data_IF_166760511680
#
_entry.id   IF_166760511680
#
_cell.length_a   1.000
_cell.length_b   1.000
_cell.length_c   1.000
_cell.angle_alpha   90.00
_cell.angle_beta   90.00
_cell.angle_gamma   90.00
#
_symmetry.space_group_name_H-M   'P 1'
#
loop_
_entity.id
_entity.type
_entity.pdbx_description
1 polymer ?
#
# COMPACT_ATOMS: atom_id res chain seq x y z
N UNK A 1 -16.56 -14.01 -5.70
CA UNK A 1 -15.62 -14.16 -4.37
C UNK A 1 -16.30 -14.40 -3.13
N UNK A 2 -15.97 -14.93 -2.32
CA UNK A 2 -16.19 -15.93 -1.43
C UNK A 2 -16.91 -15.06 -0.30
N UNK A 3 -16.49 -13.66 0.07
CA UNK A 3 -16.73 -12.34 0.43
C UNK A 3 -18.08 -12.32 0.46
N UNK A 4 -19.08 -11.44 0.87
CA UNK A 4 -20.17 -11.02 1.42
C UNK A 4 -19.85 -9.31 0.38
N UNK A 5 -18.52 -8.88 1.51
CA UNK A 5 -17.92 -7.71 1.11
C UNK A 5 -16.79 -7.56 -0.25
N UNK A 6 -16.90 -6.68 -0.76
CA UNK A 6 -16.39 -6.91 -1.96
C UNK A 6 -15.79 -5.10 -2.09
N UNK A 7 -14.52 -4.94 -2.23
CA UNK A 7 -14.39 -3.18 -2.61
C UNK A 7 -13.70 -3.45 -4.26
N UNK A 8 -14.16 -2.46 -4.79
CA UNK A 8 -14.50 -2.64 -6.58
C UNK A 8 -13.94 -0.75 -6.44
N UNK A 9 -12.01 -0.87 -6.99
CA UNK A 9 -12.29 0.34 -7.30
C UNK A 9 -11.86 0.76 -8.78
N UNK A 10 -12.29 1.46 -9.00
CA UNK A 10 -12.76 2.14 -10.81
C UNK A 10 -11.59 3.63 -10.74
N UNK A 11 -10.99 3.38 -11.91
CA UNK A 11 -10.11 4.61 -12.10
C UNK A 11 -10.64 5.31 -13.82
N UNK A 12 -10.65 6.56 -13.86
CA UNK A 12 -11.14 7.03 -14.78
C UNK A 12 -10.21 7.94 -15.94
N UNK A 13 -10.17 8.61 -16.67
CA UNK A 13 -8.92 8.98 -17.51
C UNK A 13 -9.52 10.56 -17.53
N UNK A 14 -8.27 11.31 -16.98
CA UNK A 14 -8.48 12.57 -17.12
C UNK A 14 -7.88 13.42 -18.56
N UNK A 15 -8.99 14.45 -18.96
CA UNK A 15 -9.02 14.91 -19.67
C UNK A 15 -8.66 15.88 -20.26
N UNK A 16 -7.53 16.42 -21.08
CA UNK A 16 -7.03 17.99 -20.50
C UNK A 16 -6.33 18.33 -19.28
N UNK A 17 -5.74 17.07 -18.05
CA UNK A 17 -5.11 17.05 -17.10
C UNK A 17 -6.53 17.54 -16.16
N UNK A 18 -8.00 17.16 -16.31
CA UNK A 18 -8.86 17.46 -15.22
C UNK A 18 -10.07 16.55 -15.01
N UNK A 19 -10.71 16.46 -14.05
CA UNK A 19 -11.32 14.87 -14.00
C UNK A 19 -12.67 14.98 -14.16
N UNK A 20 -13.20 16.40 -14.22
CA UNK A 20 -14.53 16.97 -14.72
C UNK A 20 -15.10 15.87 -15.53
N UNK A 21 -14.72 15.29 -16.58
CA UNK A 21 -15.08 14.72 -18.06
C UNK A 21 -15.15 13.01 -16.96
N UNK A 22 -14.50 12.70 -16.53
CA UNK A 22 -14.58 11.17 -15.84
C UNK A 22 -15.71 11.30 -14.46
N UNK A 23 -15.98 12.20 -13.49
CA UNK A 23 -16.59 12.59 -12.72
C UNK A 23 -17.83 12.89 -13.30
N UNK A 24 -18.39 13.26 -14.20
CA UNK A 24 -19.56 13.28 -14.78
C UNK A 24 -19.99 12.27 -15.25
N UNK A 25 -19.30 11.62 -16.39
CA UNK A 25 -19.66 9.55 -16.42
C UNK A 25 -19.31 9.40 -15.34
N UNK A 26 -19.28 9.20 -14.37
CA UNK A 26 -19.71 8.25 -13.13
C UNK A 26 -20.79 9.02 -12.36
N UNK A 27 -20.87 10.06 -12.51
CA UNK A 27 -22.29 10.45 -11.61
C UNK A 27 -23.42 10.21 -12.44
N UNK A 28 -23.35 10.43 -13.65
CA UNK A 28 -24.47 10.01 -14.80
C UNK A 28 -24.37 8.28 -15.12
N UNK A 29 -23.95 7.58 -15.25
CA UNK A 29 -23.45 6.41 -15.96
C UNK A 29 -23.61 5.17 -15.19
N UNK A 30 -22.89 5.67 -13.93
CA UNK A 30 -22.41 4.67 -12.99
C UNK A 30 -23.47 4.34 -12.60
N UNK A 31 -23.95 2.82 -11.96
CA UNK A 31 -25.35 2.45 -11.38
C UNK A 31 -24.34 0.96 -10.75
N UNK A 32 -25.03 0.81 -9.08
CA UNK A 32 -24.35 -0.30 -8.40
C UNK A 32 -25.65 -0.19 -7.80
N UNK A 33 -25.94 -1.60 -7.92
CA UNK A 33 -27.50 -2.11 -7.37
C UNK A 33 -27.35 -3.86 -7.28
N UNK A 34 -28.51 -4.50 -6.26
CA UNK A 34 -28.86 -5.52 -6.89
C UNK A 34 -29.34 -6.55 -7.51
N UNK A 35 -28.73 -7.50 -8.08
CA UNK A 35 -29.32 -7.86 -9.55
C UNK A 35 -31.00 -7.95 -9.78
N UNK A 36 -31.35 -8.48 -8.59
CA UNK A 36 -32.80 -8.30 -8.15
C UNK A 36 -33.86 -7.35 -8.32
N UNK A 37 -33.25 -6.19 -8.26
CA UNK A 37 -33.81 -4.39 -8.59
C UNK A 37 -33.14 -4.13 -9.96
N UNK A 38 -32.51 -4.73 -11.04
CA UNK A 38 -32.57 -4.40 -12.06
C UNK A 38 -33.77 -3.78 -12.97
N UNK A 39 -35.36 -4.19 -12.77
CA UNK A 39 -35.96 -3.47 -13.42
C UNK A 39 -36.51 -1.88 -13.00
N UNK A 40 -36.35 -2.15 -11.32
CA UNK A 40 -36.33 -0.56 -11.04
C UNK A 40 -35.21 -0.50 -9.74
N UNK A 41 -33.50 0.35 -10.41
CA UNK A 41 -32.36 0.13 -9.48
C UNK A 41 -32.65 1.63 -8.56
N UNK A 42 -32.48 1.59 -7.32
CA UNK A 42 -32.27 2.38 -6.39
C UNK A 42 -31.33 3.87 -6.95
N UNK A 43 -31.62 5.18 -6.42
CA UNK A 43 -31.03 6.08 -6.59
C UNK A 43 -29.39 5.53 -5.77
N UNK A 44 -28.36 5.73 -6.19
CA UNK A 44 -26.92 5.69 -5.64
C UNK A 44 -26.79 6.90 -5.26
N UNK A 45 -25.51 7.85 -4.08
CA UNK A 45 -25.14 8.98 -3.65
C UNK A 45 -23.46 8.65 -3.97
N UNK A 46 -23.15 9.59 -4.24
CA UNK A 46 -21.78 9.79 -4.68
C UNK A 46 -21.37 10.49 -3.47
N UNK A 47 -20.53 9.80 -2.71
CA UNK A 47 -19.40 10.82 -1.73
C UNK A 47 -18.18 11.33 -2.27
N UNK A 48 -18.06 12.67 -2.35
CA UNK A 48 -16.67 13.16 -2.69
C UNK A 48 -15.75 12.64 -1.58
N UNK A 49 -15.07 11.95 -1.53
CA UNK A 49 -13.58 11.72 -0.61
C UNK A 49 -12.52 12.65 -0.69
N UNK A 50 -12.57 13.46 -1.90
CA UNK A 50 -11.14 14.25 -2.25
C UNK A 50 -11.11 15.55 -0.62
N UNK A 51 -9.94 15.31 -0.38
CA UNK A 51 -9.53 16.40 0.89
C UNK A 51 -10.20 15.79 2.24
N UNK A 52 -10.65 14.56 1.94
CA UNK A 52 -10.81 13.84 3.38
C UNK A 52 -10.14 12.96 3.82
N UNK A 53 -9.74 12.86 5.61
CA UNK A 53 -8.45 12.17 5.82
C UNK A 53 -9.38 11.00 6.09
N UNK A 54 -8.79 10.01 6.23
CA UNK A 54 -9.50 8.13 6.04
C UNK A 54 -8.33 7.55 7.02
N UNK A 55 -8.72 7.03 8.26
CA UNK A 55 -7.71 6.07 8.84
C UNK A 55 -7.79 4.99 8.06
N UNK A 56 -6.53 4.36 7.60
CA UNK A 56 -5.70 3.84 6.67
C UNK A 56 -4.90 2.35 7.41
N UNK A 57 -4.52 2.77 8.68
CA UNK A 57 -3.81 1.81 9.23
C UNK A 57 -4.73 0.82 10.25
N UNK A 58 -4.67 -0.85 10.15
CA UNK A 58 -5.26 -1.77 10.85
C UNK A 58 -4.71 -1.45 12.14
N UNK A 59 -5.80 -2.21 13.17
CA UNK A 59 -5.51 -1.99 14.71
C UNK A 59 -4.74 -3.04 14.80
N UNK A 60 -3.78 -2.18 15.74
CA UNK A 60 -2.37 -3.02 16.23
C UNK A 60 -2.85 -2.54 17.84
N UNK A 61 -4.09 -3.20 18.52
CA UNK A 61 -4.05 -3.49 19.96
C UNK A 61 -4.76 -4.74 19.49
N UNK A 62 -6.01 -4.38 21.04
CA UNK A 62 -6.73 -6.04 21.44
C UNK A 62 -7.91 -5.91 20.12
N UNK A 63 -8.54 -4.29 19.47
CA UNK A 63 -9.63 -3.94 18.89
C UNK A 63 -9.65 -4.84 17.23
N UNK A 64 -8.16 -5.47 17.28
CA UNK A 64 -7.80 -6.32 15.98
C UNK A 64 -8.41 -7.35 15.72
N UNK A 65 -8.69 -7.88 17.37
CA UNK A 65 -9.64 -9.36 17.49
C UNK A 65 -11.08 -9.09 17.82
N UNK A 66 -11.20 -8.07 17.97
CA UNK A 66 -12.67 -7.56 17.89
C UNK A 66 -13.25 -7.57 16.58
N UNK A 67 -12.74 -6.60 15.63
CA UNK A 67 -12.96 -6.49 14.09
C UNK A 67 -12.66 -7.87 13.68
N UNK A 68 -11.58 -8.54 13.68
CA UNK A 68 -11.72 -9.99 13.17
C UNK A 68 -12.79 -10.72 13.31
N UNK A 69 -12.99 -10.69 14.57
CA UNK A 69 -14.20 -11.69 15.32
C UNK A 69 -15.44 -11.22 13.97
N UNK A 70 -16.03 -9.22 14.09
CA UNK A 70 -16.87 -8.84 13.30
C UNK A 70 -17.22 -9.98 12.04
N UNK A 71 -15.79 -9.65 11.58
CA UNK A 71 -15.55 -10.27 9.71
C UNK A 71 -15.91 -11.95 10.20
N UNK A 72 -15.21 -12.79 11.03
CA UNK A 72 -16.06 -13.71 11.05
C UNK A 72 -17.48 -14.36 11.05
N UNK A 73 -17.90 -13.41 11.90
CA UNK A 73 -19.51 -13.33 12.44
C UNK A 73 -20.34 -13.04 10.95
N UNK A 74 -19.57 -12.37 10.19
CA UNK A 74 -20.44 -11.49 9.03
C UNK A 74 -20.59 -12.45 7.83
N UNK A 75 -19.36 -12.72 7.79
CA UNK A 75 -18.81 -13.25 5.96
C UNK A 75 -19.06 -15.08 6.30
N UNK A 76 -19.15 -15.26 5.29
CA UNK A 76 -19.56 -16.64 4.67
C UNK A 76 -18.44 -17.91 5.54
N UNK A 77 -18.50 -18.83 5.93
CA UNK A 77 -17.26 -19.90 6.65
C UNK A 77 -16.79 -19.96 5.75
N UNK A 78 -16.86 -20.47 4.12
CA UNK A 78 -16.13 -20.69 3.00
C UNK A 78 -14.96 -19.34 2.93
N UNK A 79 -15.26 -18.68 3.53
CA UNK A 79 -14.07 -17.23 3.61
C UNK A 79 -12.95 -17.65 3.88
N UNK A 80 -12.59 -18.68 5.13
CA UNK A 80 -11.42 -18.63 5.69
C UNK A 80 -10.99 -20.74 5.25
N UNK A 81 -10.44 -21.22 5.56
CA UNK A 81 -9.86 -22.37 5.15
C UNK A 81 -10.22 -23.04 6.82
N UNK A 82 -10.39 -24.48 6.64
CA UNK A 82 -10.44 -25.20 8.23
C UNK A 82 -9.56 -24.42 9.45
N UNK A 83 -8.23 -24.75 8.55
CA UNK A 83 -7.19 -24.88 9.08
C UNK A 83 -7.26 -23.29 10.10
N UNK A 84 -7.56 -22.23 8.97
CA UNK A 84 -7.25 -20.68 9.47
C UNK A 84 -8.64 -20.78 10.99
N UNK A 85 -9.64 -20.65 10.60
CA UNK A 85 -10.82 -21.50 11.66
C UNK A 85 -10.53 -21.79 12.78
N UNK A 86 -9.72 -22.94 12.91
CA UNK A 86 -9.04 -23.93 13.64
C UNK A 86 -8.52 -22.70 14.53
N UNK A 87 -7.45 -21.96 13.92
CA UNK A 87 -6.30 -20.69 15.01
C UNK A 87 -7.43 -19.88 15.19
N UNK A 88 -8.36 -19.62 14.43
CA UNK A 88 -9.32 -18.44 15.15
C UNK A 88 -9.89 -18.67 16.31
N UNK A 89 -10.29 -20.51 16.10
CA UNK A 89 -11.09 -21.09 17.73
C UNK A 89 -10.08 -20.78 18.29
N UNK A 90 -8.88 -21.25 18.31
CA UNK A 90 -8.27 -21.82 19.40
C UNK A 90 -8.02 -20.42 20.84
N UNK A 91 -7.96 -18.97 19.90
CA UNK A 91 -8.18 -17.82 20.92
C UNK A 91 -10.27 -17.13 21.02
N UNK A 92 -11.03 -18.37 20.73
CA UNK A 92 -12.19 -18.19 20.90
C UNK A 92 -12.82 -17.44 20.04
N UNK A 93 -12.13 -17.36 19.04
CA UNK A 93 -13.18 -16.37 18.03
C UNK A 93 -14.02 -17.47 16.85
N UNK A 94 -15.29 -17.81 17.30
CA UNK A 94 -16.14 -18.77 16.12
C UNK A 94 -17.30 -18.32 15.69
N UNK A 95 -17.69 -18.70 14.41
CA UNK A 95 -19.00 -18.38 13.55
C UNK A 95 -19.80 -18.49 14.47
N UNK A 96 -21.07 -18.00 14.80
CA UNK A 96 -21.80 -17.98 15.58
C UNK A 96 -21.90 -18.01 17.00
N UNK A 97 -20.87 -18.26 17.97
CA UNK A 97 -20.39 -17.90 18.67
C UNK A 97 -20.21 -16.17 19.10
N UNK A 98 -20.54 -15.23 21.06
CA UNK A 98 -20.06 -14.36 21.17
C UNK A 98 -18.12 -14.61 21.35
N UNK A 99 -17.19 -13.22 21.20
CA UNK A 99 -16.34 -13.41 21.31
C UNK A 99 -16.09 -12.81 22.60
N UNK A 100 -16.19 -13.35 23.45
CA UNK A 100 -15.73 -13.35 25.43
C UNK A 100 -14.82 -13.71 26.00
N UNK A 101 -13.53 -13.44 25.85
CA UNK A 101 -12.24 -13.58 26.47
C UNK A 101 -12.33 -13.42 27.73
N UNK A 102 -11.68 -13.98 29.01
CA UNK A 102 -11.51 -13.77 29.92
C UNK A 102 -10.33 -12.90 30.36
N UNK A 103 -10.22 -12.39 31.75
CA UNK A 103 -9.09 -11.24 31.89
C UNK A 103 -7.97 -11.93 31.53
N UNK A 104 -7.68 -13.26 31.80
CA UNK A 104 -5.97 -13.91 31.33
C UNK A 104 -5.71 -13.69 29.44
N UNK A 105 -7.07 -14.63 29.13
CA UNK A 105 -7.06 -14.28 27.72
C UNK A 105 -7.12 -12.74 26.87
N UNK A 106 -7.39 -12.23 27.45
CA UNK A 106 -7.00 -10.22 26.83
C UNK A 106 -5.84 -10.14 27.33
N UNK A 107 -5.18 -10.47 28.07
CA UNK A 107 -4.04 -10.01 28.40
C UNK A 107 -3.21 -10.59 27.54
N UNK A 108 -3.18 -11.77 27.70
CA UNK A 108 -2.36 -12.44 26.05
C UNK A 108 -2.70 -11.89 25.12
N UNK A 109 -4.11 -11.93 24.63
CA UNK A 109 -3.95 -11.61 23.00
C UNK A 109 -3.74 -9.93 22.99
N UNK A 110 -3.23 -8.76 23.88
CA UNK A 110 -2.94 -7.35 24.57
C UNK A 110 -1.42 -7.57 23.82
N UNK A 111 -0.83 -8.55 24.63
CA UNK A 111 0.59 -8.45 24.27
C UNK A 111 1.00 -9.60 23.36
N UNK A 112 0.09 -10.68 22.60
CA UNK A 112 0.23 -10.99 20.97
C UNK A 112 0.52 -10.15 20.19
N UNK A 113 -0.71 -9.54 20.23
CA UNK A 113 -1.13 -7.61 19.30
C UNK A 113 0.15 -7.14 18.78
N UNK A 114 0.37 -6.82 20.44
CA UNK A 114 1.97 -6.17 20.39
C UNK A 114 3.23 -6.92 19.89
N UNK A 115 3.41 -7.77 20.11
CA UNK A 115 4.55 -8.53 19.41
C UNK A 115 4.44 -9.11 17.92
N UNK A 116 2.78 -9.17 17.52
CA UNK A 116 2.70 -9.53 16.16
C UNK A 116 3.01 -8.40 15.50
N UNK A 117 2.48 -6.91 15.88
CA UNK A 117 2.72 -5.46 14.80
C UNK A 117 4.39 -5.66 15.20
N UNK A 118 5.19 -5.87 15.77
CA UNK A 118 6.75 -5.68 15.95
C UNK A 118 7.01 -6.38 15.38
N UNK A 119 6.58 -7.56 14.67
CA UNK A 119 7.06 -8.72 13.83
C UNK A 119 7.23 -8.14 12.78
N UNK A 120 6.19 -7.90 12.19
CA UNK A 120 5.49 -7.65 11.26
C UNK A 120 6.38 -6.08 10.74
N UNK A 121 5.95 -5.45 11.21
CA UNK A 121 7.50 -4.19 11.05
C UNK A 121 8.66 -4.46 11.11
N UNK A 122 9.33 -5.58 12.26
CA UNK A 122 10.30 -5.72 11.57
C UNK A 122 10.62 -6.56 10.28
N UNK A 123 9.40 -7.41 10.24
CA UNK A 123 9.49 -8.31 8.65
C UNK A 123 9.85 -7.00 7.45
N UNK A 124 8.76 -5.99 7.39
CA UNK A 124 9.06 -4.67 6.54
C UNK A 124 10.60 -4.14 6.15
N UNK A 125 11.09 -3.68 7.83
CA UNK A 125 12.29 -2.59 7.52
C UNK A 125 13.32 -2.99 7.61
N UNK A 126 13.81 -4.95 7.65
CA UNK A 126 14.42 -5.42 8.22
C UNK A 126 14.38 -6.82 7.10
N UNK A 127 15.42 -6.53 5.56
CA UNK A 127 15.06 -7.78 5.50
C UNK A 127 15.58 -9.08 5.70
N UNK A 128 15.22 -10.26 5.54
CA UNK A 128 16.25 -11.69 5.66
C UNK A 128 16.27 -12.27 4.32
N UNK A 129 15.31 -12.06 3.24
CA UNK A 129 15.59 -12.67 1.63
C UNK A 129 16.23 -11.98 0.61
N UNK A 130 17.02 -12.43 -0.37
CA UNK A 130 17.90 -11.46 -1.40
C UNK A 130 16.46 -11.68 -2.38
N UNK A 131 15.88 -12.40 -2.37
CA UNK A 131 14.18 -12.03 -3.57
C UNK A 131 13.84 -10.91 -3.50
N UNK A 132 13.40 -10.03 -2.16
CA UNK A 132 12.69 -9.06 -1.98
C UNK A 132 13.44 -7.52 -2.60
N UNK A 133 14.88 -7.55 -2.89
CA UNK A 133 15.55 -6.90 -3.77
C UNK A 133 15.11 -7.25 -5.18
N UNK A 134 15.26 -5.55 -6.39
CA UNK A 134 14.86 -5.75 -7.52
C UNK A 134 16.19 -5.88 -7.90
N UNK A 135 17.88 -6.13 -7.91
CA UNK A 135 19.00 -6.43 -8.43
C UNK A 135 19.64 -6.33 -7.18
N UNK A 136 20.77 -7.33 -7.78
CA UNK A 136 22.48 -7.53 -6.66
C UNK A 136 22.72 -6.22 -6.37
N UNK A 137 23.09 -6.12 -4.90
CA UNK A 137 24.20 -4.41 -4.48
C UNK A 137 22.87 -3.37 -4.17
N UNK A 138 21.31 -3.58 -5.29
CA UNK A 138 20.80 -2.60 -4.70
C UNK A 138 19.73 -2.40 -3.19
N UNK A 139 19.51 -1.38 -2.82
CA UNK A 139 18.76 -1.02 -1.62
C UNK A 139 16.94 -0.92 -2.15
N UNK A 140 17.12 -0.67 -3.86
CA UNK A 140 15.59 -1.13 -3.92
C UNK A 140 14.82 -2.27 -4.05
N UNK A 141 13.72 -2.31 -3.53
CA UNK A 141 12.90 -3.78 -3.20
C UNK A 141 11.31 -3.98 -4.31
N UNK A 142 11.14 -4.97 -4.42
CA UNK A 142 10.35 -5.77 -5.08
C UNK A 142 8.75 -5.24 -3.88
N UNK A 143 7.82 -4.94 -4.03
CA UNK A 143 6.22 -5.05 -4.09
C UNK A 143 5.83 -6.55 -3.75
N UNK A 144 6.02 -7.42 -4.24
CA UNK A 144 5.72 -8.87 -4.51
C UNK A 144 6.72 -9.34 -4.86
N UNK A 145 7.47 -10.13 -4.02
CA UNK A 145 8.45 -11.45 -4.10
C UNK A 145 7.55 -12.47 -4.16
N UNK A 146 8.20 -13.33 -5.44
CA UNK A 146 7.80 -14.60 -6.17
C UNK A 146 6.46 -13.96 -7.49
N UNK A 147 6.14 -12.48 -8.02
CA UNK A 147 5.48 -11.85 -8.59
C UNK A 147 3.93 -13.19 -8.45
N UNK A 148 3.47 -13.13 -7.44
CA UNK A 148 2.55 -13.62 -7.43
C UNK A 148 1.72 -13.13 -6.46
N UNK A 149 0.50 -12.94 -6.47
CA UNK A 149 -0.53 -12.31 -5.17
C UNK A 149 -0.73 -13.72 -3.86
N UNK A 150 -0.46 -14.65 -4.45
CA UNK A 150 -0.25 -16.04 -2.78
C UNK A 150 0.76 -16.15 -2.58
N UNK A 151 1.98 -15.41 -2.83
CA UNK A 151 3.22 -15.23 -2.58
C UNK A 151 3.84 -16.70 -1.94
N UNK A 152 3.47 -17.09 -3.25
CA UNK A 152 4.45 -18.80 -3.79
C UNK A 152 5.96 -18.90 -3.52
N UNK A 153 6.25 -19.55 -3.35
CA UNK A 153 7.94 -20.04 -3.42
C UNK A 153 8.20 -20.90 -4.43
N UNK A 154 9.02 -20.73 -5.24
CA UNK A 154 9.24 -22.00 -6.32
C UNK A 154 8.39 -22.34 -7.13
N UNK A 155 7.82 -21.54 -7.56
CA UNK A 155 6.19 -21.38 -8.39
C UNK A 155 5.04 -22.43 -7.84
N UNK A 156 5.21 -22.30 -6.61
CA UNK A 156 4.69 -22.95 -5.32
C UNK A 156 4.97 -24.23 -4.89
N UNK A 157 5.83 -25.06 -5.26
CA UNK A 157 6.66 -26.17 -4.96
C UNK A 157 6.82 -25.83 -3.66
N UNK A 158 7.70 -24.98 -2.90
CA UNK A 158 8.14 -24.47 -1.74
C UNK A 158 6.87 -23.76 -0.96
N UNK A 159 5.71 -23.67 -1.08
CA UNK A 159 4.55 -23.39 -0.12
C UNK A 159 4.89 -21.50 -0.43
N UNK A 160 4.13 -21.47 0.67
CA UNK A 160 4.04 -19.71 1.11
C UNK A 160 4.92 -18.94 1.48
N UNK A 161 5.52 -17.97 0.75
CA UNK A 161 6.96 -17.11 1.45
C UNK A 161 5.91 -16.40 3.02
N UNK A 162 6.16 -16.84 4.09
CA UNK A 162 5.00 -16.00 4.87
C UNK A 162 5.41 -14.72 5.33
N UNK A 163 6.51 -14.40 5.37
CA UNK A 163 7.16 -13.14 5.59
C UNK A 163 6.99 -11.88 4.91
N UNK A 164 6.74 -12.22 3.47
CA UNK A 164 6.66 -11.53 2.38
C UNK A 164 4.83 -11.51 2.21
N UNK A 165 3.90 -12.26 2.53
CA UNK A 165 3.16 -12.12 3.04
C UNK A 165 2.94 -11.09 4.36
N UNK A 166 3.52 -11.26 5.05
CA UNK A 166 3.07 -10.50 6.43
C UNK A 166 3.43 -9.14 6.32
N UNK A 167 4.78 -8.88 5.32
CA UNK A 167 5.59 -7.53 4.86
C UNK A 167 4.33 -6.91 4.11
N UNK A 168 3.70 -8.12 3.19
CA UNK A 168 2.69 -6.70 2.69
C UNK A 168 1.60 -6.65 3.13
N UNK A 169 0.83 -7.61 4.19
CA UNK A 169 -0.13 -6.96 4.81
C UNK A 169 0.04 -5.66 5.66
N UNK A 170 1.39 -5.75 6.26
CA UNK A 170 2.12 -4.47 7.11
C UNK A 170 1.50 -3.20 6.19
N UNK A 171 2.36 -3.44 5.03
CA UNK A 171 2.58 -1.96 3.98
C UNK A 171 1.82 -1.81 3.44
N UNK A 172 0.65 -2.22 2.69
CA UNK A 172 -0.43 -2.25 1.92
C UNK A 172 -1.75 -2.52 1.82
N UNK A 173 -1.92 -3.86 3.33
CA UNK A 173 -2.70 -3.99 3.43
C UNK A 173 -3.82 -5.10 3.07
N UNK A 174 -4.21 -4.52 1.59
CA UNK A 174 -4.58 -5.64 0.59
C UNK A 174 -4.26 -5.82 -0.69
N UNK A 175 -4.36 -7.23 -1.31
CA UNK A 175 -3.97 -7.28 -2.73
C UNK A 175 -4.83 -8.19 -3.48
N UNK A 176 -4.12 -7.66 -4.72
CA UNK A 176 -5.19 -8.93 -5.56
C UNK A 176 -4.26 -9.49 -6.85
N UNK A 177 -5.03 -10.26 -7.74
CA UNK A 177 -4.29 -11.01 -8.62
C UNK A 177 -3.46 -10.07 -9.83
N UNK A 178 -4.63 -9.00 -10.05
CA UNK A 178 -3.75 -8.15 -10.75
C UNK A 178 -3.23 -6.90 -10.31
N UNK A 179 -2.88 -6.61 -8.96
CA UNK A 179 -1.61 -5.70 -8.10
C UNK A 179 -0.36 -6.52 -8.44
N UNK A 180 0.06 -7.94 -8.17
CA UNK A 180 0.90 -8.53 -7.99
C UNK A 180 1.54 -9.14 -9.70
N UNK A 181 0.76 -9.19 -10.82
CA UNK A 181 1.22 -9.94 -12.13
C UNK A 181 2.25 -8.31 -12.47
N UNK A 182 2.98 -9.10 -12.91
CA UNK A 182 4.10 -8.53 -13.70
C UNK A 182 3.40 -8.72 -15.26
N UNK A 183 3.32 -7.05 -16.19
CA UNK A 183 2.92 -7.57 -17.70
C UNK A 183 3.39 -6.78 -17.85
N UNK A 184 4.85 -7.28 -18.82
CA UNK A 184 5.62 -6.46 -19.76
C UNK A 184 5.08 -5.73 -20.30
N UNK A 185 5.27 -4.02 -20.35
CA UNK A 185 4.54 -3.25 -21.50
C UNK A 185 2.67 -2.87 -21.02
N UNK A 186 2.64 -3.45 -19.78
CA UNK A 186 1.21 -3.37 -19.44
C UNK A 186 1.04 -3.14 -17.76
N UNK A 187 0.44 -2.09 -17.45
CA UNK A 187 0.20 -1.94 -15.68
C UNK A 187 1.35 -1.13 -15.57
N UNK A 188 1.18 -0.61 -13.91
CA UNK A 188 2.63 -0.05 -13.33
C UNK A 188 3.29 -1.45 -12.44
N UNK A 189 4.57 -0.76 -12.44
CA UNK A 189 5.65 -1.66 -11.85
C UNK A 189 6.20 -0.83 -10.68
N UNK A 190 6.47 -1.33 -9.38
CA UNK A 190 6.97 -0.42 -8.37
C UNK A 190 8.14 -1.06 -8.22
N UNK A 191 8.99 -0.01 -7.39
CA UNK A 191 9.97 -0.14 -6.66
C UNK A 191 9.85 0.74 -5.37
N UNK A 192 10.31 0.30 -4.45
CA UNK A 192 10.39 1.27 -2.96
C UNK A 192 11.72 1.17 -2.48
N UNK A 193 12.07 2.05 -1.61
CA UNK A 193 13.33 2.19 -1.11
C UNK A 193 12.88 2.94 0.19
N UNK A 194 13.38 2.60 1.29
CA UNK A 194 13.87 3.11 3.08
C UNK A 194 15.41 3.13 2.93
N UNK A 195 16.34 3.11 2.65
CA UNK A 195 17.84 2.74 2.72
C UNK A 195 18.22 3.90 1.83
N UNK A 196 19.41 4.42 1.81
CA UNK A 196 20.23 5.47 1.78
C UNK A 196 21.17 4.27 1.12
N UNK A 197 22.57 4.65 0.22
CA UNK A 197 23.02 4.22 -0.39
C UNK A 197 24.56 3.74 0.24
N UNK A 198 24.60 3.59 1.73
CA UNK A 198 25.32 3.37 2.70
C UNK A 198 24.48 2.25 3.48
N UNK A 199 23.05 2.16 3.22
CA UNK A 199 22.34 1.11 4.05
C UNK A 199 21.75 1.77 5.38
N UNK A 200 22.04 3.40 5.31
CA UNK A 200 21.29 3.94 6.67
C UNK A 200 19.85 3.95 6.16
N UNK A 201 18.92 4.26 6.76
CA UNK A 201 17.32 4.68 7.16
C UNK A 201 17.44 5.69 6.73
N UNK A 202 16.28 6.52 5.80
CA UNK A 202 16.02 7.70 5.30
C UNK A 202 15.82 8.66 6.24
N UNK A 203 16.12 9.62 6.70
CA UNK A 203 16.48 10.49 7.48
C UNK A 203 15.49 11.83 7.25
N UNK A 204 14.22 12.04 7.65
CA UNK A 204 13.86 13.58 7.26
C UNK A 204 14.27 14.77 7.76
N UNK A 205 15.62 15.22 8.22
CA UNK A 205 16.47 16.18 8.39
C UNK A 205 17.55 16.10 7.94
N UNK A 206 18.04 15.02 6.90
CA UNK A 206 19.04 15.11 6.15
C UNK A 206 18.73 15.28 4.66
N UNK A 207 19.38 15.78 3.76
CA UNK A 207 18.98 15.75 2.07
C UNK A 207 19.66 14.64 1.85
N UNK A 208 18.96 14.37 0.42
CA UNK A 208 19.46 13.17 -0.21
C UNK A 208 19.02 13.32 -1.69
N UNK A 209 20.05 13.07 -2.63
CA UNK A 209 19.46 12.85 -4.19
C UNK A 209 19.01 11.78 -4.98
N UNK A 210 18.41 11.07 -5.66
CA UNK A 210 17.75 10.00 -6.66
C UNK A 210 17.94 10.75 -7.97
N UNK A 211 18.95 10.24 -8.30
CA UNK A 211 18.50 10.28 -10.20
C UNK A 211 18.08 9.00 -10.99
N UNK A 212 16.55 9.42 -11.81
CA UNK A 212 15.72 8.73 -12.68
C UNK A 212 17.02 8.99 -13.89
N UNK A 213 17.40 7.64 -14.58
CA UNK A 213 18.26 8.16 -15.67
C UNK A 213 17.08 8.45 -17.09
N UNK A 214 17.32 8.57 -18.16
CA UNK A 214 16.66 9.22 -18.84
C UNK A 214 16.06 8.45 -20.06
N UNK A 215 16.22 6.93 -20.16
CA UNK A 215 16.10 6.01 -20.41
C UNK A 215 14.69 5.07 -19.62
N UNK A 216 14.73 5.59 -17.95
CA UNK A 216 13.64 4.71 -17.59
C UNK A 216 12.47 4.28 -18.22
N UNK A 217 12.23 2.82 -18.08
CA UNK A 217 11.59 2.09 -18.97
C UNK A 217 10.12 2.22 -18.93
N UNK A 218 9.52 3.99 -18.43
CA UNK A 218 8.23 3.98 -17.95
C UNK A 218 7.55 4.55 -19.23
N UNK A 219 6.69 3.86 -19.99
CA UNK A 219 6.46 3.95 -21.01
C UNK A 219 5.01 5.59 -21.15
N UNK A 220 4.64 5.92 -19.82
CA UNK A 220 3.77 6.68 -19.70
C UNK A 220 4.10 7.52 -19.04
N UNK A 221 4.29 6.98 -18.18
CA UNK A 221 5.00 8.12 -16.70
C UNK A 221 5.66 7.28 -15.41
N UNK A 222 6.55 7.98 -14.68
CA UNK A 222 7.46 7.92 -13.57
C UNK A 222 7.10 8.68 -12.60
N UNK A 223 6.90 8.04 -11.04
CA UNK A 223 6.69 8.88 -10.08
C UNK A 223 7.20 8.37 -8.71
N UNK A 224 7.73 9.48 -8.13
CA UNK A 224 8.24 9.12 -6.71
C UNK A 224 7.47 9.65 -5.77
N UNK A 225 6.81 8.89 -4.60
CA UNK A 225 6.02 8.88 -3.70
C UNK A 225 6.62 8.94 -2.35
N UNK A 226 6.85 9.69 -1.49
CA UNK A 226 6.80 9.65 -0.33
C UNK A 226 6.36 9.36 0.87
N UNK A 227 6.46 8.26 1.73
CA UNK A 227 5.33 7.82 2.65
C UNK A 227 6.21 8.14 4.28
N UNK A 228 5.53 7.94 5.36
CA UNK A 228 5.74 7.76 6.57
C UNK A 228 5.64 6.36 6.80
N UNK A 229 6.86 5.99 7.39
CA UNK A 229 6.72 4.40 7.72
C UNK A 229 5.75 4.24 8.92
N UNK A 230 5.72 5.06 9.73
CA UNK A 230 4.65 4.49 11.08
C UNK A 230 3.17 4.19 10.48
N UNK A 231 2.55 5.18 9.40
CA UNK A 231 1.41 5.18 9.14
C UNK A 231 1.42 4.14 7.78
N UNK A 232 2.69 4.48 7.06
CA UNK A 232 2.43 3.88 5.28
C UNK A 232 1.58 4.97 4.36
N UNK A 233 1.02 5.54 5.27
CA UNK A 233 0.56 7.20 3.88
C UNK A 233 1.30 7.70 3.75
N UNK A 234 0.75 8.71 2.82
CA UNK A 234 1.59 9.85 2.10
C UNK A 234 1.99 10.51 2.83
N UNK A 235 3.73 11.21 2.99
CA UNK A 235 3.74 12.18 4.08
C UNK A 235 3.08 13.53 3.86
N UNK A 236 2.67 13.86 5.40
CA UNK A 236 2.12 15.10 5.29
C UNK A 236 3.09 15.98 5.44
N UNK A 237 2.94 17.02 4.98
CA UNK A 237 4.15 18.00 4.37
C UNK A 237 3.45 19.52 3.65
N UNK A 238 3.95 20.76 3.97
CA UNK A 238 3.26 21.65 3.61
C UNK A 238 3.12 21.82 2.11
N UNK A 239 3.67 20.56 1.03
CA UNK A 239 3.32 20.47 -0.08
C UNK A 239 2.19 20.08 -0.59
N UNK A 240 1.34 20.17 -1.67
CA UNK A 240 0.08 19.49 -1.70
C UNK A 240 0.28 18.40 -1.83
N UNK A 241 1.37 17.52 -2.50
CA UNK A 241 1.58 16.14 -3.05
C UNK A 241 2.80 16.22 -2.92
N UNK A 242 3.65 15.02 -1.59
CA UNK A 242 4.70 14.40 -1.24
C UNK A 242 5.14 13.66 -2.18
N UNK A 243 5.22 14.05 -4.01
CA UNK A 243 5.92 13.05 -5.03
C UNK A 243 6.27 14.19 -6.04
N UNK A 244 6.77 13.42 -6.59
CA UNK A 244 7.37 13.78 -8.41
C UNK A 244 7.14 12.58 -9.41
N UNK A 245 6.31 13.14 -10.12
CA UNK A 245 5.86 12.80 -11.41
C UNK A 245 6.04 13.25 -12.82
N UNK A 246 6.33 13.03 -13.38
CA UNK A 246 6.92 13.09 -15.23
C UNK A 246 5.86 13.96 -15.60
N UNK A 247 4.85 13.42 -16.07
CA UNK A 247 3.62 14.00 -16.38
C UNK A 247 2.99 15.03 -16.15
N UNK A 248 3.32 15.06 -14.77
CA UNK A 248 2.17 16.03 -14.07
C UNK A 248 3.47 17.61 -14.02
N UNK A 249 4.49 16.74 -13.39
CA UNK A 249 4.97 17.98 -13.24
C UNK A 249 6.20 18.42 -14.11
N UNK A 250 5.77 19.29 -15.20
CA UNK A 250 6.30 19.94 -16.61
C UNK A 250 7.62 20.71 -16.50
N UNK A 251 7.60 21.38 -15.35
CA UNK A 251 8.58 22.59 -14.68
C UNK A 251 10.24 21.73 -14.27
N UNK A 252 10.00 20.34 -13.61
CA UNK A 252 10.87 19.68 -13.55
C UNK A 252 12.44 20.00 -14.52
N UNK A 253 13.54 20.43 -13.44
CA UNK A 253 14.74 20.22 -14.82
C UNK A 253 15.10 18.88 -14.80
N UNK A 254 15.41 18.88 -15.89
CA UNK A 254 16.15 17.94 -16.85
C UNK A 254 17.53 17.91 -16.88
N UNK A 255 18.42 16.80 -16.79
CA UNK A 255 19.41 16.96 -17.62
C UNK A 255 19.95 16.71 -19.11
N UNK A 256 21.62 17.10 -19.01
CA UNK A 256 21.85 17.16 -20.64
C UNK A 256 21.59 15.78 -20.90
N UNK A 257 21.85 14.69 -20.52
CA UNK A 257 21.27 13.24 -20.71
C UNK A 257 19.97 12.55 -20.90
N UNK A 258 19.32 13.67 -20.31
CA UNK A 258 17.76 13.55 -20.23
C UNK A 258 17.32 12.56 -19.12
N UNK A 259 18.12 12.45 -18.03
CA UNK A 259 18.25 12.10 -16.50
C UNK A 259 17.19 13.25 -15.86
N UNK A 260 16.75 13.12 -14.58
CA UNK A 260 16.30 13.97 -13.78
C UNK A 260 16.93 13.70 -12.30
N UNK A 261 17.33 14.52 -11.94
CA UNK A 261 17.64 14.46 -9.98
C UNK A 261 16.63 14.88 -9.64
N UNK A 262 16.08 14.07 -8.74
CA UNK A 262 15.15 14.21 -7.81
C UNK A 262 15.66 14.30 -6.39
N UNK A 263 15.28 15.99 -5.64
CA UNK A 263 15.59 16.19 -4.15
C UNK A 263 14.96 16.07 -2.71
N UNK A 264 15.32 15.15 -1.88
CA UNK A 264 14.48 14.99 -0.44
C UNK A 264 15.25 16.03 0.39
N UNK A 265 14.63 16.35 1.34
CA UNK A 265 14.91 16.81 2.19
C UNK A 265 14.08 18.23 2.92
N UNK A 266 14.28 18.70 3.94
CA UNK A 266 13.09 19.54 5.09
C UNK A 266 13.14 21.14 3.96
N UNK A 267 14.57 21.11 3.46
CA UNK A 267 13.76 22.64 2.74
C UNK A 267 14.92 22.25 1.46
N UNK A 268 14.45 22.60 0.43
CA UNK A 268 14.63 22.75 -1.29
C UNK A 268 16.07 23.25 -1.38
N UNK A 269 17.10 22.89 -2.26
CA UNK A 269 18.34 23.10 -2.44
C UNK A 269 17.96 24.30 -3.35
N UNK A 270 19.08 25.51 -3.33
CA UNK A 270 18.74 26.49 -4.17
C UNK A 270 18.86 26.05 -5.46
N UNK A 271 17.23 26.68 -6.56
CA UNK A 271 17.36 26.69 -7.45
C UNK A 271 17.12 25.13 -8.29
N UNK A 272 16.51 24.35 -7.26
CA UNK A 272 16.13 22.93 -7.77
C UNK A 272 14.51 22.85 -6.85
N UNK A 273 14.07 24.10 -6.72
CA UNK A 273 12.31 23.60 -5.59
C UNK A 273 11.64 22.82 -7.06
N UNK A 274 11.40 22.81 -8.35
CA UNK A 274 10.98 22.08 -9.07
C UNK A 274 11.10 20.85 -8.94
N UNK A 275 12.20 20.13 -8.51
CA UNK A 275 12.93 18.84 -8.41
C UNK A 275 12.75 17.84 -6.95
N UNK A 276 11.91 19.35 -5.95
CA UNK A 276 12.37 18.50 -4.46
C UNK A 276 11.01 18.65 -3.83
N UNK A 277 11.37 17.30 -3.29
CA UNK A 277 10.13 16.78 -2.19
C UNK A 277 10.57 17.26 -0.96
N UNK A 278 9.15 17.63 -0.23
CA UNK A 278 9.71 18.25 1.52
C UNK A 278 9.91 16.76 1.60
N UNK A 279 10.53 16.46 3.18
CA UNK A 279 10.53 15.81 4.24
C UNK A 279 10.39 16.29 5.38
N UNK A 280 10.31 15.58 6.37
CA UNK A 280 10.09 16.20 7.95
C UNK A 280 10.72 15.85 8.92
N UNK A 281 11.68 16.79 9.47
CA UNK A 281 12.65 16.34 10.16
C UNK A 281 12.12 15.65 11.71
N UNK A 282 12.65 14.83 12.47
CA UNK A 282 12.49 14.01 13.19
C UNK A 282 11.91 12.99 13.13
N UNK A 283 11.82 12.56 11.87
CA UNK A 283 10.47 11.18 10.96
C UNK A 283 11.87 10.51 10.30
N UNK A 284 11.39 8.76 10.17
CA UNK A 284 11.91 8.40 8.85
C UNK A 284 11.29 8.73 7.77
N UNK A 285 11.30 8.18 6.20
CA UNK A 285 10.80 8.04 5.36
C UNK A 285 11.02 7.04 4.49
N UNK A 286 10.02 6.70 3.33
CA UNK A 286 10.40 5.82 2.46
C UNK A 286 9.74 6.36 1.40
N UNK A 287 10.30 5.99 -0.33
CA UNK A 287 10.23 6.34 -1.77
C UNK A 287 9.11 4.93 -2.20
N UNK A 288 8.23 5.10 -3.11
CA UNK A 288 7.79 4.37 -4.01
C UNK A 288 7.21 5.04 -5.39
#
# INVERSE_FOLDING_TARGET
SPSYVNWVALRGFLVDGKSDTATKMWKEGLKIYPLSKADAPPSMEFINGSGKTFNTIHANNFKFYEELNQIVQREPIKLFSPEIRGQFASIGIQKGKPFNPDQRMKSILTDAVAVANATARATLWNERNSEEFLYDGSYWKRGYPGNNYQFLKDEGLGGRNLDARTMFYYFATVNTPMMAIELVGKGSQYAWGYLDSNGNFLDGSKNYKVNIPGDAPALKFWSMCVYDPQTRSMLQTNQPYPSKQSQRDTNMIVNEDGSVDLYYGPDAPEGMEANWTQTVPGKGWFVV
#
